data_IF_961264087661
#
_entry.id   IF_961264087661
#
_cell.length_a   1.000
_cell.length_b   1.000
_cell.length_c   1.000
_cell.angle_alpha   90.00
_cell.angle_beta   90.00
_cell.angle_gamma   90.00
#
_symmetry.space_group_name_H-M   'P 1'
#
loop_
_entity.id
_entity.type
_entity.pdbx_description
1 polymer ?
#
# COMPACT_ATOMS: atom_id res chain seq x y z
N UNK A 1 -7.40 5.28 -13.17
CA UNK A 1 -7.88 5.36 -12.35
C UNK A 1 -8.22 6.57 -11.42
N UNK A 2 -8.81 7.22 -10.94
CA UNK A 2 -9.14 8.48 -10.82
C UNK A 2 -8.19 8.76 -9.30
N UNK A 3 -7.15 9.47 -9.47
CA UNK A 3 -6.33 9.69 -8.06
C UNK A 3 -7.23 10.77 -7.58
N UNK A 4 -7.55 10.72 -6.31
CA UNK A 4 -8.10 11.38 -5.40
C UNK A 4 -7.56 12.84 -5.09
N UNK A 5 -8.22 13.90 -4.78
CA UNK A 5 -7.60 14.97 -4.83
C UNK A 5 -7.29 15.38 -3.15
N UNK A 6 -6.14 15.25 -2.51
CA UNK A 6 -5.74 15.32 -1.19
C UNK A 6 -6.76 16.93 -0.48
N UNK A 7 -7.53 16.84 0.53
CA UNK A 7 -7.71 18.14 1.41
C UNK A 7 -6.75 18.79 1.79
N UNK A 8 -6.81 20.11 2.37
CA UNK A 8 -6.54 21.16 2.94
C UNK A 8 -6.20 20.77 4.33
N UNK A 9 -7.23 19.90 4.80
CA UNK A 9 -6.00 19.21 6.34
C UNK A 9 -5.77 18.32 6.29
N UNK A 10 -5.10 17.32 4.85
CA UNK A 10 -4.43 16.07 4.65
C UNK A 10 -3.04 17.15 4.15
N UNK A 11 -3.00 17.90 3.67
CA UNK A 11 -1.64 18.83 3.09
C UNK A 11 -1.13 19.71 4.15
N UNK A 12 -1.92 20.00 5.18
CA UNK A 12 -1.43 21.02 6.49
C UNK A 12 -0.47 19.87 7.32
N UNK A 13 -1.53 18.55 7.48
CA UNK A 13 -0.84 17.73 8.37
C UNK A 13 0.52 16.80 8.16
N UNK A 14 0.79 16.61 6.75
CA UNK A 14 1.98 16.19 6.06
C UNK A 14 2.63 17.35 5.89
N UNK A 15 2.69 18.85 6.15
CA UNK A 15 3.70 19.56 5.99
C UNK A 15 4.15 19.76 7.14
N UNK A 16 3.52 19.70 8.37
CA UNK A 16 4.06 19.49 9.65
C UNK A 16 4.81 18.49 9.76
N UNK A 17 4.17 18.03 9.56
CA UNK A 17 5.27 15.83 9.90
C UNK A 17 6.84 15.99 9.11
N UNK A 18 6.50 16.78 7.65
CA UNK A 18 7.88 16.82 6.93
C UNK A 18 9.07 18.18 7.23
N UNK A 19 8.33 18.65 8.63
CA UNK A 19 8.47 20.44 8.95
C UNK A 19 8.66 21.66 8.22
N UNK A 20 8.14 21.80 7.30
CA UNK A 20 7.33 22.74 6.57
C UNK A 20 6.83 23.75 6.89
N UNK A 21 5.69 23.72 7.91
CA UNK A 21 5.36 24.39 8.76
C UNK A 21 5.21 24.22 10.08
N UNK A 22 4.73 24.71 10.92
CA UNK A 22 4.51 24.60 12.42
C UNK A 22 2.76 24.40 12.44
N UNK A 23 2.10 23.91 14.01
CA UNK A 23 1.42 23.53 13.75
C UNK A 23 0.95 25.04 13.85
N UNK A 24 -0.39 25.17 13.53
CA UNK A 24 -0.90 26.77 13.62
C UNK A 24 -0.60 27.80 12.50
N UNK A 25 0.62 27.27 11.81
CA UNK A 25 0.82 27.82 10.75
C UNK A 25 0.08 28.01 9.31
N UNK A 26 0.11 29.05 8.62
CA UNK A 26 -0.80 28.60 7.56
C UNK A 26 -0.13 28.27 6.08
N UNK A 27 -0.57 26.94 5.67
CA UNK A 27 -0.18 26.86 4.05
C UNK A 27 -0.28 27.95 3.59
N UNK A 28 0.79 28.16 2.54
CA UNK A 28 1.02 29.42 1.11
C UNK A 28 0.40 28.60 -0.22
N UNK A 29 -0.21 29.84 -0.76
CA UNK A 29 -0.92 28.66 -2.07
C UNK A 29 -0.24 27.67 -3.08
N UNK A 30 1.47 28.28 -2.92
CA UNK A 30 2.26 27.71 -4.01
C UNK A 30 2.21 26.15 -3.38
N UNK A 31 2.50 26.27 -1.70
CA UNK A 31 3.02 25.29 -0.97
C UNK A 31 2.28 24.41 -1.09
N UNK A 32 0.36 25.03 -1.29
CA UNK A 32 -0.52 24.06 -0.97
C UNK A 32 -0.33 22.94 -1.83
N UNK A 33 -0.33 23.69 -3.23
CA UNK A 33 -0.14 22.87 -4.46
C UNK A 33 0.96 21.80 -4.95
N UNK A 34 2.19 22.50 -4.17
CA UNK A 34 2.89 21.53 -3.92
C UNK A 34 2.47 19.51 -3.46
N UNK A 35 2.21 20.27 -1.98
CA UNK A 35 2.08 19.39 -1.18
C UNK A 35 0.71 18.34 -2.08
N UNK A 36 -0.13 19.31 -2.83
CA UNK A 36 -1.26 17.92 -3.09
C UNK A 36 -0.50 17.12 -4.39
N UNK A 37 0.42 17.45 -5.09
CA UNK A 37 1.20 16.96 -5.83
C UNK A 37 1.64 15.52 -5.39
N UNK A 38 2.80 15.79 -4.51
CA UNK A 38 3.45 14.94 -3.80
C UNK A 38 2.90 13.88 -3.01
N UNK A 39 1.78 14.40 -2.55
CA UNK A 39 0.86 13.38 -1.55
C UNK A 39 0.50 12.39 -2.88
N UNK A 40 0.03 12.98 -3.63
CA UNK A 40 -0.60 12.28 -5.21
C UNK A 40 0.23 11.18 -6.14
N UNK A 41 1.24 11.90 -5.79
CA UNK A 41 2.50 10.87 -6.53
C UNK A 41 3.18 9.90 -5.63
N UNK A 42 3.08 10.15 -4.03
CA UNK A 42 3.51 8.87 -3.16
C UNK A 42 2.11 8.08 -3.02
N UNK A 43 1.19 8.66 -3.41
CA UNK A 43 -0.01 7.31 -2.86
C UNK A 43 -0.25 6.93 -4.46
N UNK A 44 0.50 7.23 -5.61
CA UNK A 44 0.74 6.73 -6.97
C UNK A 44 1.53 5.26 -6.68
N UNK A 45 2.32 5.73 -6.31
CA UNK A 45 3.43 4.98 -6.04
C UNK A 45 3.33 4.03 -5.14
N UNK A 46 2.39 4.11 -4.11
CA UNK A 46 2.01 3.11 -3.07
C UNK A 46 1.15 2.18 -3.90
N UNK A 47 -0.01 2.93 -4.51
CA UNK A 47 -0.92 2.20 -5.08
C UNK A 47 -0.39 0.94 -6.23
N UNK A 48 0.93 1.31 -6.95
CA UNK A 48 1.49 1.08 -7.85
C UNK A 48 2.81 -0.12 -7.34
N UNK A 49 3.26 -0.18 -6.38
CA UNK A 49 3.78 -0.95 -5.09
C UNK A 49 3.15 -1.99 -4.98
N UNK A 50 1.91 -1.66 -4.46
CA UNK A 50 0.99 -2.40 -3.65
C UNK A 50 0.14 -3.39 -5.06
N UNK A 51 0.13 -3.16 -6.01
CA UNK A 51 -0.30 -3.60 -7.13
C UNK A 51 0.67 -4.82 -7.62
N UNK A 52 1.86 -4.24 -7.72
CA UNK A 52 3.47 -4.92 -7.99
C UNK A 52 2.86 -6.27 -7.14
N UNK A 53 3.00 -5.84 -5.67
CA UNK A 53 3.15 -7.12 -4.81
C UNK A 53 1.82 -7.80 -4.35
N UNK A 54 0.67 -6.94 -5.18
CA UNK A 54 -0.07 -7.92 -5.22
C UNK A 54 -0.26 -9.09 -6.60
N UNK A 55 0.88 -8.70 -7.55
CA UNK A 55 1.76 -9.71 -8.57
C UNK A 55 2.56 -10.24 -8.28
N UNK A 56 3.06 -10.34 -6.77
CA UNK A 56 4.66 -11.39 -6.96
C UNK A 56 4.07 -12.18 -6.32
N UNK A 57 4.42 -13.33 -6.91
CA UNK A 57 3.94 -14.84 -6.58
C UNK A 57 4.59 -15.44 -5.19
N UNK A 58 5.66 -14.41 -4.66
CA UNK A 58 6.29 -15.14 -3.13
C UNK A 58 4.75 -14.16 -2.32
N UNK A 59 4.34 -12.94 -2.44
CA UNK A 59 3.40 -12.93 -1.68
C UNK A 59 2.22 -13.70 -1.86
N UNK A 60 1.60 -13.95 -2.55
CA UNK A 60 0.57 -14.13 -2.95
C UNK A 60 0.54 -15.77 -2.60
N UNK A 61 1.56 -16.75 -2.65
CA UNK A 61 1.74 -17.66 -1.55
C UNK A 61 1.76 -17.79 -0.24
N UNK A 62 2.64 -16.56 0.22
CA UNK A 62 2.49 -16.04 1.59
C UNK A 62 1.04 -15.87 2.06
N UNK A 63 0.19 -15.25 1.20
CA UNK A 63 -1.24 -15.13 1.55
C UNK A 63 -1.68 -16.04 1.80
N UNK A 64 -1.70 -16.81 0.89
CA UNK A 64 -2.93 -18.05 0.66
C UNK A 64 -2.35 -18.75 2.21
N UNK A 65 -1.11 -19.17 2.28
CA UNK A 65 -0.51 -19.68 3.96
C UNK A 65 -1.33 -19.10 4.93
N UNK A 66 -0.99 -17.47 4.56
CA UNK A 66 -1.86 -17.16 5.87
C UNK A 66 -3.71 -17.12 6.29
N UNK A 67 -3.90 -16.81 5.30
CA UNK A 67 -5.39 -17.35 4.73
C UNK A 67 -6.30 -18.82 5.01
N UNK A 68 -5.38 -19.82 5.04
CA UNK A 68 -5.61 -21.25 5.34
C UNK A 68 -5.46 -21.41 6.99
N UNK A 69 -4.71 -20.56 7.63
CA UNK A 69 -3.85 -20.48 9.19
C UNK A 69 -5.51 -19.60 9.61
N UNK A 70 -5.47 -18.51 9.12
CA UNK A 70 -6.78 -17.86 9.57
C UNK A 70 -8.29 -18.79 9.63
N UNK A 71 -8.49 -19.47 8.31
CA UNK A 71 -9.41 -20.63 8.25
C UNK A 71 -9.73 -21.51 9.61
N UNK A 72 -8.24 -22.06 10.21
CA UNK A 72 -8.29 -22.69 11.33
C UNK A 72 -7.44 -24.14 10.85
N UNK A 73 -7.31 -24.05 9.60
CA UNK A 73 -6.24 -25.17 9.32
C UNK A 73 -4.96 -25.41 10.49
N UNK A 74 -4.17 -26.07 10.22
CA UNK A 74 -3.26 -26.74 11.12
C UNK A 74 -1.88 -26.33 9.91
N UNK A 75 -1.00 -25.65 10.70
CA UNK A 75 0.18 -24.99 9.58
C UNK A 75 0.61 -26.52 9.07
N UNK A 76 0.54 -27.56 9.29
CA UNK A 76 0.83 -28.71 8.73
C UNK A 76 0.21 -28.96 7.10
N UNK A 77 -1.19 -28.01 7.54
CA UNK A 77 -2.03 -28.82 6.48
C UNK A 77 -1.87 -27.76 5.83
N UNK A 78 -1.82 -26.09 6.27
CA UNK A 78 -1.57 -25.18 5.68
C UNK A 78 -0.33 -24.93 4.26
N UNK A 79 0.98 -25.53 4.90
CA UNK A 79 2.02 -25.92 4.14
C UNK A 79 2.38 -26.42 3.36
N UNK A 80 1.54 -27.85 3.23
CA UNK A 80 1.58 -28.69 2.58
C UNK A 80 0.29 -28.52 1.03
N UNK A 81 -0.59 -27.43 1.48
CA UNK A 81 -1.66 -26.62 0.89
C UNK A 81 -0.87 -25.74 -0.63
N UNK A 82 -0.46 -24.68 0.41
CA UNK A 82 0.21 -23.48 -0.19
C UNK A 82 1.20 -23.83 -0.96
N UNK A 83 2.26 -25.44 -0.48
CA UNK A 83 3.40 -25.56 -1.39
C UNK A 83 2.95 -26.61 -2.40
N UNK A 84 1.79 -27.22 -2.57
CA UNK A 84 1.05 -28.11 -3.62
C UNK A 84 0.47 -26.83 -4.60
N UNK A 85 0.18 -25.96 -4.63
CA UNK A 85 -0.41 -24.95 -5.54
C UNK A 85 0.86 -23.58 -5.55
N UNK A 86 1.89 -23.67 -5.05
CA UNK A 86 2.84 -22.70 -5.27
C UNK A 86 3.76 -22.62 -6.44
N UNK A 87 3.54 -23.58 -7.09
CA UNK A 87 4.13 -24.16 -8.70
C UNK A 87 2.72 -23.45 -9.83
N UNK A 88 1.83 -23.61 -9.18
CA UNK A 88 0.82 -22.93 -10.06
C UNK A 88 0.60 -21.13 -10.13
N UNK A 89 0.81 -20.62 -9.11
CA UNK A 89 0.54 -19.02 -8.47
C UNK A 89 1.91 -19.08 -9.21
N UNK A 90 3.34 -19.43 -9.25
CA UNK A 90 4.38 -18.56 -10.37
C UNK A 90 4.57 -18.62 -11.72
N UNK A 91 3.49 -19.82 -12.20
CA UNK A 91 3.45 -19.57 -13.36
C UNK A 91 2.61 -18.74 -13.97
N UNK A 92 1.44 -17.94 -13.29
CA UNK A 92 0.54 -17.53 -12.93
C UNK A 92 0.88 -15.98 -13.29
N UNK A 93 2.00 -16.01 -12.61
CA UNK A 93 2.14 -14.44 -12.27
C UNK A 93 3.93 -14.11 -12.69
#
# INVERSE_FOLDING_TARGET
MRQRIPSIAERTEVAIELGIIKPGEELTPRLQKKLAQTIQIAEGEEAEAVEAAASDPVVLIAKVHADLLKAGLTSFAADRIAAAIAPQIWRDN
#
